data_IF_135711580451
#
_entry.id   IF_135711580451
#
_cell.length_a   1.000
_cell.length_b   1.000
_cell.length_c   1.000
_cell.angle_alpha   90.00
_cell.angle_beta   90.00
_cell.angle_gamma   90.00
#
_symmetry.space_group_name_H-M   'P 1'
#
loop_
_entity.id
_entity.type
_entity.pdbx_description
1 polymer ?
#
# COMPACT_ATOMS: atom_id res chain seq x y z
N UNK A 1 15.38 35.73 -41.60
CA UNK A 1 15.59 34.42 -41.33
C UNK A 1 16.23 34.99 -39.72
N UNK A 2 15.61 34.64 -39.07
CA UNK A 2 16.36 34.40 -37.62
C UNK A 2 15.74 33.47 -36.43
N UNK A 3 15.70 32.39 -36.23
CA UNK A 3 15.32 31.67 -35.29
C UNK A 3 15.40 31.69 -33.74
N UNK A 4 15.01 32.17 -33.21
CA UNK A 4 15.26 32.13 -31.73
C UNK A 4 14.61 30.97 -30.96
N UNK A 5 16.79 31.13 -30.54
CA UNK A 5 17.21 29.80 -29.71
C UNK A 5 16.10 28.79 -28.61
N UNK A 6 16.50 27.83 -28.55
CA UNK A 6 16.32 27.09 -27.46
C UNK A 6 16.10 27.05 -25.93
N UNK A 7 15.20 27.04 -25.33
CA UNK A 7 15.02 27.41 -24.12
C UNK A 7 15.36 25.60 -23.53
N UNK A 8 16.46 25.44 -22.82
CA UNK A 8 16.63 24.50 -21.91
C UNK A 8 15.80 24.11 -20.89
N UNK A 9 15.55 22.73 -21.36
CA UNK A 9 14.33 21.99 -20.50
C UNK A 9 15.26 21.90 -19.53
N UNK A 10 14.81 22.58 -18.20
CA UNK A 10 15.19 22.38 -16.91
C UNK A 10 14.67 20.88 -16.70
N UNK A 11 15.98 20.24 -16.21
CA UNK A 11 15.87 18.57 -15.83
C UNK A 11 15.15 18.56 -14.54
N UNK A 12 14.58 18.59 -13.85
CA UNK A 12 13.98 18.30 -12.16
C UNK A 12 14.63 17.03 -12.30
N UNK A 13 15.47 16.97 -10.83
CA UNK A 13 16.45 15.89 -10.34
C UNK A 13 15.62 15.31 -9.33
N UNK A 14 15.11 14.16 -9.80
CA UNK A 14 14.00 12.96 -8.93
C UNK A 14 14.72 12.67 -8.03
N UNK A 15 15.55 12.92 -7.15
CA UNK A 15 16.24 12.92 -5.61
C UNK A 15 16.20 11.84 -5.45
N UNK A 16 16.61 10.45 -5.67
CA UNK A 16 16.46 9.09 -5.24
C UNK A 16 15.52 8.86 -3.35
N UNK A 17 14.46 8.30 -4.20
CA UNK A 17 13.45 7.60 -2.54
C UNK A 17 14.39 6.86 -2.08
N UNK A 18 14.58 7.06 -0.73
CA UNK A 18 16.09 6.16 0.05
C UNK A 18 15.37 5.10 0.76
N UNK A 19 14.86 4.24 -0.06
CA UNK A 19 14.21 2.94 0.70
C UNK A 19 15.22 2.24 1.66
N UNK A 20 14.45 2.49 2.71
CA UNK A 20 14.76 2.13 3.97
C UNK A 20 15.28 0.70 4.48
N UNK A 21 16.27 0.42 4.74
CA UNK A 21 17.20 -0.46 5.04
C UNK A 21 16.86 -0.45 6.32
N UNK A 22 16.32 -2.42 6.71
CA UNK A 22 16.17 -2.36 8.10
C UNK A 22 17.04 -2.35 8.83
N UNK A 23 16.77 -1.94 9.50
CA UNK A 23 17.56 -1.35 11.26
C UNK A 23 17.87 -2.54 12.14
N UNK A 24 18.73 -3.51 12.06
CA UNK A 24 19.14 -4.64 13.25
C UNK A 24 18.93 -4.39 14.76
N UNK A 25 18.00 -5.38 15.15
CA UNK A 25 17.27 -5.11 16.32
C UNK A 25 18.05 -5.13 17.27
N UNK A 26 19.51 -5.29 17.79
CA UNK A 26 20.52 -5.21 18.30
C UNK A 26 21.07 -3.37 18.55
N UNK A 27 20.72 -2.67 17.52
CA UNK A 27 21.55 -1.68 16.96
C UNK A 27 20.07 -0.01 17.67
N UNK A 28 19.41 -0.56 18.87
CA UNK A 28 18.39 0.23 19.38
C UNK A 28 18.48 1.11 20.25
N UNK A 29 19.13 1.94 20.88
CA UNK A 29 19.69 2.45 22.29
C UNK A 29 19.08 2.36 23.17
N UNK A 30 19.07 2.17 24.35
CA UNK A 30 18.29 2.31 25.97
C UNK A 30 18.41 3.50 26.63
N UNK A 31 17.03 4.18 26.59
CA UNK A 31 17.22 5.17 27.81
C UNK A 31 16.30 4.84 28.96
N UNK A 32 16.57 4.72 30.33
CA UNK A 32 16.38 4.81 31.38
C UNK A 32 15.24 5.47 32.10
N UNK A 33 14.32 5.24 32.23
CA UNK A 33 13.09 6.12 33.12
C UNK A 33 12.27 5.62 34.05
N UNK A 34 11.84 6.64 35.28
CA UNK A 34 11.51 6.66 36.75
C UNK A 34 10.16 5.88 36.50
N UNK A 35 9.89 5.46 37.62
CA UNK A 35 8.26 4.94 38.00
C UNK A 35 7.26 5.98 38.18
N UNK A 36 6.33 6.38 37.70
CA UNK A 36 5.09 6.82 37.84
C UNK A 36 3.64 6.23 37.36
N UNK A 37 2.98 5.48 37.99
CA UNK A 37 1.91 5.24 37.31
C UNK A 37 0.81 6.40 36.93
N UNK A 38 0.54 6.65 36.15
CA UNK A 38 -0.37 7.66 35.35
C UNK A 38 -1.97 6.37 34.61
N UNK A 39 -2.84 7.22 34.93
CA UNK A 39 -4.49 6.64 34.37
C UNK A 39 -4.18 6.15 33.00
N UNK A 40 -4.33 5.12 32.39
CA UNK A 40 -4.06 4.29 31.17
C UNK A 40 -5.02 4.99 30.51
N UNK A 41 -4.33 5.98 29.87
CA UNK A 41 -5.46 6.95 28.59
C UNK A 41 -6.03 5.77 27.35
N UNK A 42 -7.08 6.11 26.91
CA UNK A 42 -7.88 4.93 25.55
C UNK A 42 -6.91 4.76 24.51
N UNK A 43 -6.87 3.94 24.06
CA UNK A 43 -5.75 2.57 22.93
C UNK A 43 -6.34 1.73 23.38
N UNK A 44 -5.82 0.81 22.12
CA UNK A 44 -6.24 -0.77 21.85
C UNK A 44 -4.86 -1.42 22.25
N UNK A 45 -4.33 -2.16 22.58
CA UNK A 45 -3.65 -3.11 23.21
C UNK A 45 -3.35 -4.70 22.29
N UNK A 46 -2.84 -5.35 21.86
CA UNK A 46 -2.83 -6.41 21.48
C UNK A 46 -1.41 -7.50 21.84
N UNK A 47 -1.26 -8.29 22.41
CA UNK A 47 0.09 -9.47 22.37
C UNK A 47 -0.13 -10.18 21.39
N UNK A 48 1.03 -10.56 20.42
CA UNK A 48 1.21 -11.25 19.72
C UNK A 48 2.41 -11.92 19.72
N UNK A 49 2.79 -13.60 19.11
CA UNK A 49 4.26 -14.25 19.00
C UNK A 49 4.36 -13.81 17.34
N UNK A 50 5.10 -13.53 17.43
CA UNK A 50 5.66 -13.60 16.09
C UNK A 50 6.93 -14.37 15.96
N UNK A 51 6.98 -15.12 14.56
CA UNK A 51 8.65 -15.96 14.30
C UNK A 51 9.32 -14.86 13.41
N UNK A 52 10.28 -14.77 13.74
CA UNK A 52 11.21 -13.70 12.48
C UNK A 52 12.32 -14.21 12.76
N UNK A 53 12.71 -15.16 11.63
CA UNK A 53 13.62 -15.50 11.39
C UNK A 53 14.51 -17.27 11.64
N UNK A 54 13.19 -17.50 12.64
CA UNK A 54 12.97 -18.44 13.36
C UNK A 54 13.21 -18.27 14.82
N UNK A 55 13.47 -16.93 14.99
CA UNK A 55 13.47 -16.52 17.33
C UNK A 55 11.71 -16.11 16.82
N UNK A 56 11.79 -16.50 18.26
CA UNK A 56 9.95 -16.12 18.17
C UNK A 56 10.28 -14.85 19.02
N UNK A 57 9.35 -13.83 18.99
CA UNK A 57 9.56 -12.70 20.01
C UNK A 57 7.78 -12.41 20.02
N UNK A 58 7.94 -12.36 21.68
CA UNK A 58 6.56 -11.25 22.18
C UNK A 58 6.31 -9.95 21.67
N UNK A 59 5.29 -9.30 20.99
CA UNK A 59 5.05 -8.47 20.39
C UNK A 59 3.92 -7.60 21.29
N UNK A 60 4.03 -6.67 21.49
CA UNK A 60 3.19 -5.10 21.68
C UNK A 60 2.71 -4.50 20.81
N UNK A 61 1.27 -4.83 20.52
CA UNK A 61 0.80 -3.92 19.09
C UNK A 61 -0.36 -2.59 20.22
N UNK A 62 -0.31 -1.39 20.28
CA UNK A 62 -0.23 -0.61 20.64
C UNK A 62 -1.23 0.65 19.99
N UNK A 63 -2.80 0.79 19.54
CA UNK A 63 -3.22 1.19 18.42
C UNK A 63 -4.16 2.90 19.22
N UNK A 64 -3.58 3.64 18.66
CA UNK A 64 -4.46 5.07 19.21
C UNK A 64 -5.16 5.75 18.27
N UNK A 65 -6.45 6.62 18.68
CA UNK A 65 -7.17 7.44 17.19
C UNK A 65 -6.95 8.51 18.14
N UNK A 66 -6.58 9.82 16.99
CA UNK A 66 -6.53 11.30 17.43
C UNK A 66 -7.07 11.91 16.28
N UNK A 67 -8.37 12.77 17.01
CA UNK A 67 -8.83 13.98 16.13
C UNK A 67 -7.40 15.32 15.69
N UNK A 68 -7.79 15.81 14.46
CA UNK A 68 -6.80 16.49 13.97
C UNK A 68 -7.40 17.57 13.45
N UNK A 69 -6.47 18.99 13.30
CA UNK A 69 -7.20 20.04 12.75
C UNK A 69 -5.78 21.02 12.08
N UNK A 70 -5.85 21.65 11.26
CA UNK A 70 -4.93 22.34 10.40
C UNK A 70 -3.75 22.89 11.37
N UNK A 71 -2.64 22.60 11.36
CA UNK A 71 -1.70 22.77 12.14
C UNK A 71 -1.43 23.30 13.26
N UNK A 72 -1.90 22.13 13.86
CA UNK A 72 -2.38 21.80 15.50
C UNK A 72 -2.16 20.32 16.06
N UNK A 73 -1.58 20.00 17.05
CA UNK A 73 -0.93 18.87 17.32
C UNK A 73 -2.31 18.39 17.47
N UNK A 74 -2.25 17.02 17.02
CA UNK A 74 -3.36 15.83 17.01
C UNK A 74 -3.76 15.76 18.31
N UNK A 75 -4.58 15.35 18.97
CA UNK A 75 -5.00 15.20 20.71
C UNK A 75 -5.79 13.81 20.32
N UNK A 76 -6.08 13.11 21.30
CA UNK A 76 -6.72 11.33 21.16
C UNK A 76 -8.05 11.88 21.24
N UNK A 77 -8.92 11.20 20.30
CA UNK A 77 -10.35 11.01 20.19
C UNK A 77 -11.24 10.65 21.09
N UNK A 78 -12.08 11.08 21.54
CA UNK A 78 -12.94 10.60 22.59
C UNK A 78 -13.35 8.84 22.39
N UNK A 79 -13.37 8.52 20.84
CA UNK A 79 -13.63 7.42 20.31
C UNK A 79 -12.54 6.64 19.97
N UNK A 80 -12.23 5.39 20.33
CA UNK A 80 -10.93 4.73 19.44
C UNK A 80 -11.66 3.48 18.54
N UNK A 81 -11.09 3.92 17.58
CA UNK A 81 -10.99 2.97 16.07
C UNK A 81 -10.62 1.68 16.99
N UNK A 82 -10.78 0.20 17.13
CA UNK A 82 -10.83 -1.05 16.79
C UNK A 82 -9.59 -1.30 15.98
N UNK A 83 -8.72 -1.80 16.80
CA UNK A 83 -7.75 -2.87 15.64
C UNK A 83 -8.28 -3.75 14.80
N UNK A 84 -7.79 -3.63 13.63
CA UNK A 84 -8.49 -4.31 12.79
C UNK A 84 -7.65 -5.55 12.50
N UNK A 85 -8.36 -7.05 12.56
CA UNK A 85 -7.67 -8.10 12.45
C UNK A 85 -8.37 -8.76 11.13
N UNK A 86 -9.13 -8.29 10.70
CA UNK A 86 -9.00 -8.88 8.59
C UNK A 86 -8.99 -8.00 8.21
N UNK A 87 -8.76 -6.88 7.57
CA UNK A 87 -8.80 -5.96 6.98
C UNK A 87 -10.32 -5.40 6.44
N UNK A 88 -10.85 -4.17 6.12
CA UNK A 88 -12.20 -4.22 5.75
C UNK A 88 -11.51 -3.58 3.83
N UNK A 89 -12.68 -3.78 2.58
CA UNK A 89 -12.40 -3.17 1.65
C UNK A 89 -13.75 -2.07 1.78
N UNK A 90 -13.49 -1.14 0.80
CA UNK A 90 -14.31 -0.22 0.56
C UNK A 90 -15.99 -0.14 0.27
N UNK A 91 -16.01 -1.42 -0.31
CA UNK A 91 -16.92 -2.04 -1.11
C UNK A 91 -17.52 -3.67 -1.24
N UNK A 92 -17.14 -3.85 0.30
CA UNK A 92 -17.44 -5.30 1.06
C UNK A 92 -19.01 -5.29 1.06
N UNK A 93 -19.68 -5.12 -0.05
CA UNK A 93 -21.28 -5.43 0.50
C UNK A 93 -21.47 -7.13 -0.21
N UNK A 94 -21.68 -7.99 0.70
CA UNK A 94 -21.83 -9.69 0.27
C UNK A 94 -22.69 -9.81 -0.68
N UNK A 95 -23.67 -8.94 -0.67
CA UNK A 95 -25.01 -8.73 -1.40
C UNK A 95 -24.51 -8.47 -2.87
N UNK A 96 -23.45 -7.81 -3.52
CA UNK A 96 -22.87 -7.38 -4.71
C UNK A 96 -21.90 -8.36 -5.33
N UNK A 97 -22.16 -10.09 -5.16
CA UNK A 97 -20.93 -10.84 -5.14
C UNK A 97 -20.68 -11.08 -6.53
N UNK A 98 -20.91 -9.84 -7.66
CA UNK A 98 -20.87 -9.90 -9.26
C UNK A 98 -20.06 -8.98 -9.41
N UNK A 99 -19.20 -7.95 -8.62
CA UNK A 99 -18.39 -6.62 -9.02
C UNK A 99 -17.39 -7.27 -8.82
N UNK A 100 -16.62 -6.57 -9.40
CA UNK A 100 -15.02 -6.41 -9.15
C UNK A 100 -14.77 -6.00 -7.73
N UNK A 101 -13.65 -6.81 -7.06
CA UNK A 101 -13.67 -6.29 -5.80
C UNK A 101 -12.85 -4.91 -5.56
N UNK A 102 -13.01 -3.94 -4.63
CA UNK A 102 -12.59 -2.91 -4.25
C UNK A 102 -11.48 -3.15 -3.55
N UNK A 103 -10.55 -2.23 -3.59
CA UNK A 103 -9.26 -1.87 -2.69
C UNK A 103 -9.20 -1.74 -1.53
N UNK A 104 -8.41 -1.79 -0.18
CA UNK A 104 -8.75 -2.10 1.11
C UNK A 104 -8.29 -0.86 1.50
N UNK A 105 -9.82 -0.07 2.36
CA UNK A 105 -9.70 0.31 3.23
C UNK A 105 -8.93 0.17 4.78
N UNK A 106 -8.53 -0.59 4.82
CA UNK A 106 -7.35 -1.00 6.22
C UNK A 106 -7.03 -2.58 5.60
N UNK A 107 -5.70 -3.12 6.09
CA UNK A 107 -5.30 -4.03 6.23
C UNK A 107 -4.89 -4.47 7.76
N UNK A 108 -4.73 -6.14 7.91
CA UNK A 108 -5.12 -6.60 9.28
C UNK A 108 -3.62 -5.71 9.92
N UNK A 109 -3.96 -5.20 11.28
CA UNK A 109 -2.80 -4.25 12.20
C UNK A 109 -2.09 -5.11 13.04
N UNK A 110 -2.23 -6.38 12.65
CA UNK A 110 -1.54 -7.48 13.57
C UNK A 110 -0.52 -7.74 13.50
N UNK A 111 0.21 -7.04 12.24
CA UNK A 111 1.44 -7.35 11.82
C UNK A 111 2.72 -6.52 12.66
N UNK A 112 3.19 -7.88 13.61
CA UNK A 112 4.13 -7.19 14.52
C UNK A 112 5.48 -6.23 14.96
N UNK A 113 6.25 -6.78 12.86
CA UNK A 113 7.42 -6.24 12.74
C UNK A 113 7.11 -5.56 11.09
N UNK A 114 7.92 -4.17 11.55
CA UNK A 114 8.03 -3.81 9.75
C UNK A 114 9.65 -3.00 10.30
N UNK A 115 10.19 -2.72 9.20
CA UNK A 115 11.17 -2.73 8.83
C UNK A 115 11.28 -0.27 8.80
N UNK A 116 10.69 0.68 9.21
CA UNK A 116 9.96 1.82 9.73
C UNK A 116 8.19 1.97 9.30
N UNK A 117 8.00 3.31 9.50
CA UNK A 117 6.42 3.68 9.27
C UNK A 117 6.09 3.88 8.14
N UNK A 118 4.95 3.08 8.26
CA UNK A 118 4.29 3.25 6.63
C UNK A 118 3.04 4.67 7.15
N UNK A 119 3.52 5.67 5.83
CA UNK A 119 1.96 6.53 6.04
C UNK A 119 1.01 6.27 4.66
N UNK A 120 -0.17 5.80 5.41
CA UNK A 120 -1.39 5.82 4.73
C UNK A 120 -2.21 7.22 4.98
N UNK A 121 -2.63 7.85 3.58
CA UNK A 121 -3.46 9.07 3.54
C UNK A 121 -4.87 8.96 2.69
N UNK A 122 -5.73 8.57 3.76
CA UNK A 122 -7.08 8.29 2.96
C UNK A 122 -8.03 9.83 3.03
N UNK A 123 -8.28 9.80 1.16
CA UNK A 123 -9.05 11.09 1.17
C UNK A 123 -9.10 11.18 -0.32
N UNK A 124 -9.31 12.62 -1.06
CA UNK A 124 -9.78 12.92 -2.34
C UNK A 124 -8.72 14.24 -2.99
N UNK A 125 -8.26 14.27 -4.14
CA UNK A 125 -8.23 15.33 -4.32
C UNK A 125 -8.96 16.42 -4.32
N UNK A 126 -8.78 17.77 -4.35
CA UNK A 126 -9.82 18.70 -4.33
C UNK A 126 -9.19 20.44 -4.30
N UNK A 127 -10.61 20.70 -5.67
CA UNK A 127 -9.89 21.82 -6.12
C UNK A 127 -10.58 23.11 -5.40
N UNK A 128 -10.38 24.09 -5.78
CA UNK A 128 -11.13 25.56 -5.35
C UNK A 128 -12.76 25.69 -6.42
N UNK A 129 -11.79 25.17 -8.16
CA UNK A 129 -13.04 25.44 -9.02
C UNK A 129 -12.85 24.22 -10.00
N UNK A 130 -13.79 23.60 -10.62
CA UNK A 130 -13.52 22.57 -11.54
C UNK A 130 -12.45 22.70 -12.33
N UNK A 131 -11.73 21.73 -12.58
CA UNK A 131 -10.75 21.71 -13.12
C UNK A 131 -10.18 20.22 -13.89
N UNK A 132 -9.75 20.40 -15.36
CA UNK A 132 -9.49 18.95 -15.73
C UNK A 132 -8.17 18.43 -15.03
N UNK A 133 -7.12 19.50 -14.85
CA UNK A 133 -5.95 18.63 -14.02
C UNK A 133 -5.39 19.06 -12.64
N UNK A 134 -5.16 18.32 -11.63
CA UNK A 134 -4.10 18.93 -10.50
C UNK A 134 -2.87 18.05 -9.93
N UNK A 135 -2.36 18.63 -9.50
CA UNK A 135 -1.21 17.46 -8.67
C UNK A 135 -1.53 17.74 -6.89
N UNK A 136 -1.25 16.17 -6.49
CA UNK A 136 -1.62 16.25 -5.14
C UNK A 136 -0.29 15.97 -4.36
N UNK A 137 0.16 16.11 -3.56
CA UNK A 137 1.55 15.20 -2.60
C UNK A 137 1.01 15.01 -1.22
N UNK A 138 2.11 14.16 -0.77
CA UNK A 138 2.25 14.60 0.60
C UNK A 138 3.49 14.56 1.42
N UNK A 139 3.91 15.08 1.89
CA UNK A 139 5.01 15.48 2.42
C UNK A 139 5.40 15.38 4.16
N UNK A 140 6.71 14.72 4.25
CA UNK A 140 7.17 14.34 5.55
C UNK A 140 8.06 14.67 5.67
N UNK A 141 8.65 15.80 6.79
CA UNK A 141 10.36 16.23 6.45
C UNK A 141 10.89 16.60 4.80
N UNK A 142 12.10 15.47 4.42
CA UNK A 142 12.59 15.51 3.35
C UNK A 142 11.45 15.09 1.96
N UNK A 143 11.37 13.45 2.87
CA UNK A 143 10.18 13.12 1.75
C UNK A 143 9.06 13.47 1.32
N UNK A 144 8.76 13.31 -0.26
CA UNK A 144 7.43 13.65 -0.54
C UNK A 144 6.95 12.54 -1.57
N UNK A 145 5.75 12.50 -1.91
CA UNK A 145 4.98 11.67 -2.27
C UNK A 145 3.97 12.29 -3.32
N UNK A 146 4.26 11.90 -4.79
CA UNK A 146 3.37 13.13 -5.58
C UNK A 146 2.85 12.39 -6.91
N UNK A 147 1.14 12.69 -7.35
CA UNK A 147 0.75 11.86 -8.10
C UNK A 147 -0.11 13.61 -8.86
N UNK A 148 -0.37 13.03 -10.29
CA UNK A 148 -1.10 13.81 -11.29
C UNK A 148 -2.63 13.02 -11.39
N UNK A 149 -3.61 14.05 -10.84
CA UNK A 149 -4.88 13.77 -10.91
C UNK A 149 -5.52 14.24 -11.99
N UNK A 150 -6.34 13.14 -12.54
CA UNK A 150 -6.31 13.82 -14.15
C UNK A 150 -8.44 13.87 -14.16
N UNK A 151 -8.88 14.72 -14.85
CA UNK A 151 -10.48 14.30 -14.80
C UNK A 151 -10.25 12.73 -15.50
N UNK A 152 -11.89 12.39 -15.93
CA UNK A 152 -12.39 11.26 -16.10
C UNK A 152 -12.06 11.86 -17.61
N UNK A 153 -11.73 10.42 -18.34
CA UNK A 153 -11.34 10.64 -19.78
C UNK A 153 -11.35 9.13 -20.06
N UNK A 154 -11.71 8.95 -21.56
CA UNK A 154 -11.66 7.85 -22.67
C UNK A 154 -11.12 7.44 -23.58
N UNK A 155 -10.71 6.71 -23.52
CA UNK A 155 -10.00 6.01 -25.28
C UNK A 155 -10.99 6.47 -26.65
N UNK A 156 -10.72 6.81 -27.19
CA UNK A 156 -11.59 7.35 -28.82
C UNK A 156 -10.44 7.28 -30.10
N UNK A 157 -11.05 7.07 -31.37
CA UNK A 157 -10.42 6.72 -32.21
C UNK A 157 -10.66 7.98 -33.32
N UNK A 158 -9.77 9.50 -33.45
CA UNK A 158 -10.26 10.37 -34.55
C UNK A 158 -9.21 9.79 -35.67
N UNK A 159 -9.67 9.58 -36.96
CA UNK A 159 -9.02 9.64 -37.96
C UNK A 159 -8.68 8.14 -38.23
N UNK A 160 -9.01 7.02 -37.27
CA UNK A 160 -8.44 5.57 -37.27
C UNK A 160 -7.56 5.66 -36.21
N UNK A 161 -7.00 6.62 -36.08
CA UNK A 161 -5.80 6.62 -34.82
C UNK A 161 -6.40 6.66 -33.06
N UNK A 162 -6.30 5.75 -32.35
CA UNK A 162 -6.39 5.94 -31.12
C UNK A 162 -5.55 6.76 -30.41
N UNK A 163 -7.12 7.87 -29.47
CA UNK A 163 -6.81 9.09 -28.74
C UNK A 163 -6.69 8.52 -27.43
N UNK A 164 -6.96 9.93 -26.95
CA UNK A 164 -7.67 10.12 -25.08
C UNK A 164 -8.25 11.33 -25.28
N UNK A 165 -9.45 11.03 -25.12
CA UNK A 165 -10.58 12.32 -25.07
C UNK A 165 -9.73 13.26 -23.79
N UNK A 166 -10.15 14.63 -23.93
CA UNK A 166 -9.94 15.74 -23.19
C UNK A 166 -10.17 15.49 -21.68
N UNK A 167 -9.41 15.74 -20.71
CA UNK A 167 -10.44 15.22 -19.51
C UNK A 167 -11.39 16.54 -18.87
N UNK A 168 -12.28 15.57 -18.67
CA UNK A 168 -13.53 16.01 -17.70
C UNK A 168 -13.29 16.48 -16.72
N UNK A 169 -13.85 18.47 -16.61
CA UNK A 169 -13.29 18.97 -15.22
C UNK A 169 -13.98 18.59 -13.73
N UNK A 170 -12.90 18.68 -12.99
CA UNK A 170 -13.54 17.86 -11.88
C UNK A 170 -13.25 18.72 -10.51
N UNK A 171 -14.20 18.63 -9.07
CA UNK A 171 -13.77 19.72 -8.01
C UNK A 171 -13.42 18.00 -6.90
N UNK A 172 -13.44 17.15 -7.64
CA UNK A 172 -13.08 16.09 -6.54
C UNK A 172 -12.82 14.79 -7.02
N UNK A 173 -11.98 14.20 -6.72
CA UNK A 173 -11.58 13.06 -6.97
C UNK A 173 -10.84 12.10 -5.71
N UNK A 174 -11.02 10.85 -5.75
CA UNK A 174 -11.06 10.13 -4.82
C UNK A 174 -9.24 9.65 -5.21
N UNK A 175 -8.89 9.24 -4.06
CA UNK A 175 -7.17 8.70 -4.22
C UNK A 175 -7.08 7.47 -4.15
N UNK A 176 -7.76 6.50 -4.28
CA UNK A 176 -8.12 5.44 -3.90
C UNK A 176 -7.10 4.31 -5.45
N UNK A 177 -7.00 3.26 -5.33
CA UNK A 177 -6.48 2.40 -6.33
C UNK A 177 -7.35 1.88 -7.78
N UNK A 178 -8.56 2.24 -7.47
CA UNK A 178 -9.25 2.01 -8.66
C UNK A 178 -9.37 3.47 -9.54
N UNK A 179 -8.93 4.55 -8.77
CA UNK A 179 -8.97 5.49 -9.86
C UNK A 179 -7.17 5.39 -10.35
N UNK A 180 -6.07 4.82 -10.33
CA UNK A 180 -5.01 4.54 -10.82
C UNK A 180 -4.99 3.41 -11.88
N UNK A 181 -3.72 3.12 -12.82
CA UNK A 181 -3.72 2.58 -13.63
C UNK A 181 -3.53 0.90 -12.94
N UNK A 182 -4.35 0.13 -13.68
CA UNK A 182 -4.51 -1.36 -13.85
C UNK A 182 -5.52 -1.77 -14.04
N UNK A 183 -5.99 -2.92 -13.15
CA UNK A 183 -7.48 -3.54 -13.51
C UNK A 183 -7.29 -4.27 -14.49
N UNK A 184 -8.28 -5.15 -15.70
CA UNK A 184 -7.81 -6.88 -15.91
C UNK A 184 -8.70 -6.43 -17.28
N UNK A 185 -8.64 -6.95 -18.37
CA UNK A 185 -9.10 -6.92 -19.36
C UNK A 185 -9.95 -7.87 -19.82
N UNK A 186 -11.49 -6.93 -19.57
CA UNK A 186 -12.54 -8.50 -19.56
C UNK A 186 -12.87 -8.82 -20.99
N UNK A 187 -12.14 -8.56 -22.14
CA UNK A 187 -12.51 -8.44 -23.43
C UNK A 187 -11.46 -9.48 -24.07
N UNK A 188 -10.58 -9.51 -23.65
CA UNK A 188 -9.31 -10.36 -23.41
C UNK A 188 -9.60 -11.91 -22.87
N UNK A 189 -10.17 -11.66 -21.75
CA UNK A 189 -10.58 -12.62 -20.86
C UNK A 189 -11.68 -13.41 -21.59
N UNK A 190 -12.96 -12.78 -22.48
CA UNK A 190 -13.60 -13.31 -23.17
C UNK A 190 -13.28 -14.26 -24.28
N UNK A 191 -12.33 -13.45 -24.98
CA UNK A 191 -11.52 -14.26 -26.06
C UNK A 191 -10.97 -15.39 -25.95
N UNK A 192 -10.11 -15.43 -24.77
CA UNK A 192 -9.06 -16.78 -24.43
C UNK A 192 -10.16 -18.13 -23.88
N UNK A 193 -11.19 -17.53 -22.81
CA UNK A 193 -12.87 -18.22 -22.60
C UNK A 193 -12.90 -19.07 -24.05
N UNK A 194 -13.79 -18.57 -24.89
CA UNK A 194 -13.82 -18.72 -26.27
C UNK A 194 -12.90 -19.66 -26.90
N UNK A 195 -11.86 -18.92 -26.82
CA UNK A 195 -10.62 -20.14 -27.26
C UNK A 195 -10.42 -21.23 -26.65
N UNK A 196 -10.15 -21.20 -25.77
CA UNK A 196 -10.28 -22.90 -25.12
C UNK A 196 -11.52 -23.47 -25.02
N UNK A 197 -12.84 -23.15 -25.26
CA UNK A 197 -13.73 -23.91 -25.26
C UNK A 197 -13.88 -24.24 -26.67
N UNK A 198 -13.20 -23.57 -27.61
CA UNK A 198 -13.42 -23.78 -29.12
C UNK A 198 -11.88 -25.35 -29.46
N UNK A 199 -10.99 -25.10 -28.68
CA UNK A 199 -9.90 -26.09 -28.74
C UNK A 199 -10.29 -27.48 -28.23
N UNK A 200 -10.69 -27.30 -27.30
CA UNK A 200 -10.73 -29.00 -26.44
C UNK A 200 -11.70 -29.69 -26.73
N UNK A 201 -11.69 -30.93 -26.63
CA UNK A 201 -12.86 -32.33 -26.84
C UNK A 201 -14.00 -31.88 -25.39
N UNK A 202 -15.45 -31.72 -25.75
CA UNK A 202 -16.64 -31.73 -24.90
C UNK A 202 -16.14 -32.51 -24.10
N UNK A 203 -15.66 -33.71 -23.58
CA UNK A 203 -15.23 -34.26 -22.57
C UNK A 203 -14.10 -33.73 -21.71
N UNK A 204 -12.75 -33.06 -22.21
CA UNK A 204 -11.82 -32.31 -21.85
C UNK A 204 -12.70 -30.74 -20.93
N UNK A 205 -13.20 -29.99 -21.84
CA UNK A 205 -14.23 -28.93 -21.45
C UNK A 205 -15.04 -29.49 -20.11
N UNK A 206 -15.41 -30.76 -19.98
CA UNK A 206 -16.35 -30.80 -19.01
C UNK A 206 -15.62 -31.21 -17.58
N UNK A 207 -14.04 -31.71 -17.84
CA UNK A 207 -13.29 -31.91 -16.54
C UNK A 207 -12.42 -30.51 -16.36
N UNK A 208 -12.24 -29.84 -17.06
CA UNK A 208 -11.32 -28.75 -16.93
C UNK A 208 -12.48 -27.42 -16.24
N UNK A 209 -13.60 -26.92 -17.35
CA UNK A 209 -14.17 -26.17 -17.45
C UNK A 209 -14.76 -25.57 -15.75
N UNK A 210 -15.03 -26.50 -14.91
CA UNK A 210 -15.85 -26.13 -13.56
C UNK A 210 -14.37 -25.49 -12.58
N UNK A 211 -13.13 -26.12 -12.94
CA UNK A 211 -12.02 -25.54 -12.01
C UNK A 211 -11.40 -24.32 -12.78
N UNK A 212 -11.06 -24.32 -14.09
CA UNK A 212 -10.97 -22.84 -15.07
C UNK A 212 -11.63 -21.93 -15.24
N UNK A 213 -13.30 -21.72 -14.28
CA UNK A 213 -14.06 -21.10 -14.13
C UNK A 213 -13.97 -20.64 -12.75
N UNK A 214 -13.51 -21.38 -11.81
CA UNK A 214 -13.28 -21.08 -10.30
C UNK A 214 -11.49 -20.34 -10.27
N UNK A 215 -10.77 -21.33 -11.23
CA UNK A 215 -9.66 -19.92 -10.91
C UNK A 215 -9.86 -19.04 -11.89
N UNK A 216 -10.09 -18.56 -12.43
CA UNK A 216 -10.46 -17.55 -13.44
C UNK A 216 -11.05 -16.70 -12.59
N UNK A 217 -12.30 -16.60 -11.94
CA UNK A 217 -13.29 -16.53 -10.65
C UNK A 217 -12.53 -15.96 -9.84
N UNK A 218 -11.82 -16.24 -9.08
CA UNK A 218 -11.19 -16.24 -7.75
C UNK A 218 -9.57 -15.80 -8.00
N UNK A 219 -8.92 -16.04 -9.13
CA UNK A 219 -7.25 -15.63 -9.27
C UNK A 219 -6.73 -15.26 -10.97
N UNK A 220 -7.67 -14.48 -11.47
CA UNK A 220 -8.21 -14.25 -12.84
C UNK A 220 -6.87 -13.81 -13.14
N UNK A 221 -5.68 -14.53 -13.70
CA UNK A 221 -4.71 -14.65 -14.40
C UNK A 221 -4.45 -13.38 -15.11
N UNK A 222 -5.33 -12.88 -15.57
CA UNK A 222 -5.06 -11.70 -16.67
C UNK A 222 -5.49 -10.14 -16.09
N UNK A 223 -4.79 -10.06 -14.45
CA UNK A 223 -5.35 -8.48 -13.77
C UNK A 223 -3.90 -8.20 -13.94
N UNK A 224 -3.95 -6.51 -14.28
CA UNK A 224 -2.47 -5.70 -13.67
C UNK A 224 -1.85 -6.71 -12.58
N UNK A 225 -0.51 -6.96 -12.53
CA UNK A 225 -0.28 -7.55 -11.38
C UNK A 225 -0.04 -6.69 -10.15
N UNK A 226 0.63 -5.18 -10.52
CA UNK A 226 0.53 -4.08 -9.27
C UNK A 226 -0.49 -3.70 -9.08
N UNK A 227 -2.03 -3.65 -9.99
CA UNK A 227 -3.13 -3.50 -9.37
C UNK A 227 -4.02 -3.69 -9.84
N UNK A 228 -5.18 -4.82 -9.35
CA UNK A 228 -5.91 -5.70 -9.98
C UNK A 228 -7.28 -4.44 -10.09
N UNK A 229 -7.45 -3.05 -9.16
CA UNK A 229 -8.81 -2.47 -9.20
C UNK A 229 -8.76 -1.39 -9.83
N UNK A 230 -7.82 -0.95 -10.62
CA UNK A 230 -7.22 -0.01 -11.49
C UNK A 230 -8.60 0.05 -12.75
N UNK A 231 -8.08 0.95 -13.45
CA UNK A 231 -8.23 1.43 -14.89
C UNK A 231 -6.96 1.03 -15.76
N UNK A 232 -7.18 1.00 -17.50
CA UNK A 232 -6.35 1.10 -18.59
C UNK A 232 -5.76 -0.08 -18.60
N UNK A 233 -5.91 -1.31 -18.22
CA UNK A 233 -4.65 -2.32 -18.55
C UNK A 233 -5.65 -3.11 -19.41
N UNK A 234 -4.91 -3.23 -20.74
CA UNK A 234 -5.58 -3.63 -22.10
C UNK A 234 -4.27 -4.50 -22.26
N UNK A 235 -4.92 -6.46 -22.93
CA UNK A 235 -3.64 -6.72 -23.42
C UNK A 235 -3.99 -6.83 -24.78
N UNK A 236 -5.16 -6.96 -24.84
CA UNK A 236 -5.51 -6.97 -26.82
C UNK A 236 -7.28 -6.26 -26.72
N UNK A 237 -7.22 -5.62 -28.12
CA UNK A 237 -8.50 -5.13 -28.43
C UNK A 237 -8.92 -4.78 -29.75
N UNK A 238 -9.75 -4.62 -30.39
CA UNK A 238 -10.15 -3.67 -31.55
C UNK A 238 -11.01 -2.91 -31.19
N UNK A 239 -11.50 -1.58 -32.08
CA UNK A 239 -11.91 -0.45 -31.78
C UNK A 239 -13.36 -0.46 -31.21
N UNK A 240 -14.20 -1.70 -31.77
CA UNK A 240 -15.10 -1.38 -30.14
C UNK A 240 -15.05 -1.92 -29.24
N UNK A 241 -13.84 -2.82 -28.51
CA UNK A 241 -13.77 -3.02 -27.25
C UNK A 241 -12.63 -2.03 -26.80
N UNK A 242 -12.17 -1.33 -27.35
CA UNK A 242 -11.04 -0.14 -26.55
C UNK A 242 -11.86 1.21 -27.05
N UNK A 243 -13.03 1.51 -27.61
CA UNK A 243 -13.81 3.05 -27.76
C UNK A 243 -14.81 2.93 -26.38
N UNK A 244 -14.58 4.11 -26.15
CA UNK A 244 -15.39 4.00 -25.00
C UNK A 244 -14.79 3.59 -23.43
N UNK A 245 -13.26 3.38 -23.47
CA UNK A 245 -13.09 2.21 -22.35
C UNK A 245 -12.34 3.78 -21.11
N UNK A 246 -12.59 3.62 -20.13
CA UNK A 246 -12.02 4.54 -18.90
C UNK A 246 -10.55 4.93 -18.80
N UNK A 247 -10.26 5.70 -18.61
CA UNK A 247 -8.35 5.68 -18.32
C UNK A 247 -8.66 6.14 -16.91
N UNK A 248 -7.09 5.57 -16.47
CA UNK A 248 -6.85 6.37 -15.03
C UNK A 248 -6.73 7.99 -14.34
N UNK A 249 -6.94 7.97 -13.65
CA UNK A 249 -7.40 9.25 -13.00
C UNK A 249 -6.09 9.47 -12.15
N UNK A 250 -5.48 8.69 -11.61
CA UNK A 250 -4.01 8.76 -10.82
C UNK A 250 -2.99 8.46 -11.59
N UNK A 251 -2.01 8.98 -12.10
CA UNK A 251 -0.86 8.83 -12.53
C UNK A 251 0.20 9.44 -11.97
N UNK A 252 1.46 8.48 -12.05
CA UNK A 252 2.97 9.17 -11.69
C UNK A 252 3.11 9.86 -12.52
N UNK A 253 3.85 11.25 -12.20
CA UNK A 253 4.31 12.37 -12.98
C UNK A 253 5.09 11.79 -14.34
N UNK A 254 6.18 10.83 -13.37
CA UNK A 254 7.22 10.46 -14.55
C UNK A 254 7.16 9.13 -15.49
N UNK A 255 5.71 8.32 -15.17
CA UNK A 255 5.49 7.36 -15.67
C UNK A 255 3.61 6.93 -16.23
N UNK A 256 3.08 8.03 -17.40
CA UNK A 256 2.00 8.10 -17.72
C UNK A 256 1.57 7.25 -18.38
N UNK A 257 0.22 7.04 -18.81
CA UNK A 257 -0.60 5.72 -20.00
C UNK A 257 -0.58 6.87 -21.01
N UNK A 258 0.03 6.56 -22.20
CA UNK A 258 -0.18 7.11 -24.05
C UNK A 258 -1.31 6.02 -24.39
N UNK A 259 -1.36 6.93 -25.13
CA UNK A 259 -2.07 5.77 -26.50
C UNK A 259 -1.60 4.48 -26.79
N UNK A 260 -0.40 5.19 -27.61
CA UNK A 260 0.44 4.30 -28.05
C UNK A 260 1.09 3.17 -27.71
N UNK A 261 1.10 2.92 -25.73
CA UNK A 261 1.44 2.16 -24.46
C UNK A 261 0.45 1.14 -23.69
N UNK A 262 -0.80 1.72 -24.44
CA UNK A 262 -2.61 1.42 -23.81
C UNK A 262 -2.68 -0.17 -23.71
N UNK A 263 -2.30 -0.58 -25.53
CA UNK A 263 -2.38 -2.08 -25.61
C UNK A 263 -1.25 -2.64 -25.37
N UNK A 264 -1.24 -3.62 -24.13
CA UNK A 264 0.14 -4.27 -23.99
C UNK A 264 0.59 -5.49 -24.90
N UNK A 265 -0.62 -6.12 -25.63
CA UNK A 265 -0.15 -7.20 -26.59
C UNK A 265 0.44 -8.56 -25.99
N UNK A 266 0.95 -8.68 -24.76
CA UNK A 266 1.64 -9.58 -24.30
C UNK A 266 1.81 -9.93 -22.80
N UNK A 267 0.33 -10.63 -21.85
CA UNK A 267 0.46 -10.36 -20.87
C UNK A 267 2.15 -10.46 -19.92
N UNK A 268 2.97 -10.63 -20.18
CA UNK A 268 3.94 -11.46 -20.12
C UNK A 268 5.06 -10.49 -19.69
N UNK A 269 4.66 -8.83 -19.78
CA UNK A 269 5.54 -7.58 -20.32
C UNK A 269 4.53 -6.63 -19.59
N UNK A 270 3.74 -7.01 -18.56
CA UNK A 270 2.98 -6.24 -18.01
C UNK A 270 4.08 -5.51 -16.87
N UNK A 271 5.27 -5.34 -16.89
CA UNK A 271 6.37 -4.82 -16.16
C UNK A 271 6.73 -3.73 -16.81
N UNK A 272 6.60 -3.48 -17.61
CA UNK A 272 6.86 -2.60 -18.63
C UNK A 272 5.46 -0.84 -18.60
N UNK A 273 4.59 -1.58 -18.25
CA UNK A 273 3.11 -0.84 -17.63
C UNK A 273 3.39 0.03 -16.96
N UNK A 274 2.90 0.91 -16.67
CA UNK A 274 2.74 2.10 -15.94
C UNK A 274 2.70 1.52 -14.01
N UNK A 275 3.60 2.17 -13.41
CA UNK A 275 3.25 1.69 -11.87
C UNK A 275 2.15 2.70 -11.26
N UNK A 276 1.48 2.16 -10.74
CA UNK A 276 0.33 2.71 -10.37
C UNK A 276 0.65 3.50 -9.21
N UNK A 277 0.02 4.80 -9.19
CA UNK A 277 -0.18 5.86 -7.76
C UNK A 277 -0.81 5.78 -6.73
N UNK A 278 -0.48 5.95 -5.64
CA UNK A 278 -1.65 4.91 -4.77
C UNK A 278 -1.24 5.96 -3.37
N UNK A 279 -2.29 6.30 -2.20
CA UNK A 279 -2.03 7.11 -1.09
C UNK A 279 -2.64 6.15 0.03
N UNK A 280 -3.16 4.89 -0.45
CA UNK A 280 -3.70 4.08 0.30
C UNK A 280 -3.32 2.67 0.38
N UNK A 281 -3.55 1.60 1.20
CA UNK A 281 -3.35 0.59 1.68
C UNK A 281 -2.74 0.06 0.22
N UNK A 282 -1.88 -0.75 0.37
CA UNK A 282 -1.18 -1.74 -1.03
C UNK A 282 -1.30 -2.97 -0.45
N UNK A 283 -2.44 -3.52 -1.31
CA UNK A 283 -2.89 -5.24 -1.12
C UNK A 283 -1.77 -6.10 -1.11
N UNK A 284 -1.61 -6.82 -0.21
CA UNK A 284 -0.32 -7.98 0.01
C UNK A 284 -0.49 -9.05 -1.29
N UNK A 285 -1.49 -9.02 -2.20
CA UNK A 285 -1.41 -9.95 -3.38
C UNK A 285 -0.93 -8.90 -4.67
N UNK A 286 -0.57 -7.60 -4.97
CA UNK A 286 -0.41 -6.61 -5.82
C UNK A 286 1.05 -7.06 -5.58
N UNK A 287 1.67 -7.32 -6.69
CA UNK A 287 3.19 -6.71 -7.02
C UNK A 287 3.58 -5.51 -6.38
N UNK A 288 4.64 -5.12 -6.15
CA UNK A 288 5.78 -6.50 -5.20
C UNK A 288 5.59 -6.75 -3.94
N UNK A 289 4.28 -6.86 -3.26
CA UNK A 289 4.63 -7.22 -1.87
C UNK A 289 4.19 -8.92 -2.02
N UNK A 290 3.46 -9.48 -3.16
CA UNK A 290 3.43 -10.70 -3.21
C UNK A 290 4.78 -11.11 -3.58
N UNK A 291 5.63 -10.89 -4.53
CA UNK A 291 6.74 -11.36 -4.61
C UNK A 291 7.61 -11.49 -3.26
N UNK A 292 7.67 -10.68 -2.49
CA UNK A 292 8.50 -10.45 -1.48
C UNK A 292 8.02 -11.19 -0.09
N UNK A 293 7.09 -12.26 -0.77
CA UNK A 293 6.17 -13.42 0.01
C UNK A 293 6.52 -14.56 -0.86
N UNK A 294 7.17 -14.77 -1.67
CA UNK A 294 7.32 -15.54 -2.69
C UNK A 294 6.51 -16.13 -3.94
N UNK A 295 5.40 -15.26 -3.82
CA UNK A 295 4.72 -15.36 -4.71
C UNK A 295 5.03 -14.55 -6.41
N UNK A 296 5.92 -13.85 -6.50
CA UNK A 296 5.96 -13.53 -7.54
C UNK A 296 5.36 -13.53 -8.91
N UNK A 297 4.49 -13.00 -9.57
CA UNK A 297 3.59 -12.71 -11.29
C UNK A 297 4.33 -13.58 -11.67
N UNK A 298 4.08 -14.74 -12.56
CA UNK A 298 4.34 -15.23 -13.58
C UNK A 298 5.63 -15.01 -14.58
N UNK A 299 5.78 -14.19 -14.88
CA UNK A 299 6.73 -12.99 -15.63
C UNK A 299 8.01 -12.03 -14.44
N UNK A 300 7.86 -12.73 -13.58
CA UNK A 300 9.06 -11.75 -12.73
C UNK A 300 10.53 -12.04 -13.37
N UNK A 301 10.50 -13.12 -14.83
CA UNK A 301 11.11 -13.75 -15.22
C UNK A 301 12.09 -12.55 -16.10
N UNK A 302 13.32 -12.18 -15.47
CA UNK A 302 14.89 -12.03 -16.11
C UNK A 302 15.15 -10.88 -16.93
N UNK A 303 14.53 -9.54 -17.26
CA UNK A 303 15.30 -8.29 -18.16
C UNK A 303 14.51 -7.68 -17.27
N UNK A 304 16.27 -6.60 -16.83
CA UNK A 304 16.49 -5.47 -16.40
C UNK A 304 15.51 -5.17 -14.89
N UNK A 305 16.19 -4.36 -14.19
CA UNK A 305 15.59 -4.02 -13.02
C UNK A 305 14.23 -3.18 -13.21
N UNK A 306 12.87 -4.26 -12.36
CA UNK A 306 11.70 -3.53 -12.32
C UNK A 306 11.40 -2.12 -12.23
N UNK A 307 10.82 -1.49 -12.40
CA UNK A 307 10.30 0.34 -12.34
C UNK A 307 10.53 0.43 -10.98
N UNK A 308 9.94 -0.47 -9.83
CA UNK A 308 10.39 0.03 -8.49
C UNK A 308 11.78 -0.01 -8.08
N UNK A 309 12.45 -1.07 -8.97
CA UNK A 309 13.93 -0.76 -8.16
C UNK A 309 14.55 0.27 -8.78
N UNK A 310 14.38 0.67 -9.93
CA UNK A 310 14.90 1.72 -10.54
C UNK A 310 14.83 2.93 -10.23
N UNK A 311 13.31 3.05 -10.01
CA UNK A 311 12.77 4.35 -9.15
C UNK A 311 13.03 4.51 -7.46
N UNK A 312 14.01 3.74 -6.83
CA UNK A 312 14.17 2.91 -5.16
C UNK A 312 12.66 3.34 -5.07
N UNK A 313 11.99 2.60 -5.23
CA UNK A 313 10.89 2.24 -4.29
C UNK A 313 10.92 1.52 -3.59
N UNK A 314 11.62 -0.22 -3.64
CA UNK A 314 11.26 -1.28 -3.58
C UNK A 314 13.58 -1.42 -3.50
N UNK A 315 13.64 -2.44 -2.63
CA UNK A 315 15.19 -2.96 -2.81
C UNK A 315 15.09 -3.89 -3.63
N UNK A 316 16.63 -3.97 -4.21
CA UNK A 316 17.17 -5.14 -5.79
C UNK A 316 16.70 -6.79 -5.07
N UNK A 317 16.77 -7.23 -3.67
CA UNK A 317 16.59 -8.44 -2.89
C UNK A 317 14.74 -8.40 -2.94
N UNK A 318 13.85 -7.73 -3.26
CA UNK A 318 12.60 -8.07 -3.00
C UNK A 318 11.65 -9.11 -3.44
N UNK A 319 12.56 -9.98 -4.04
CA UNK A 319 11.60 -11.37 -4.59
C UNK A 319 12.77 -12.23 -4.47
N UNK A 320 12.96 -13.04 -3.27
CA UNK A 320 14.15 -14.07 -2.73
C UNK A 320 13.28 -15.41 -3.28
N UNK A 321 12.51 -15.64 -3.93
CA UNK A 321 12.75 -17.14 -4.82
C UNK A 321 10.58 -17.25 -4.91
N UNK A 322 10.30 -18.30 -5.23
CA UNK A 322 9.02 -18.60 -5.63
C UNK A 322 8.53 -20.05 -4.19
N UNK A 323 7.16 -20.01 -3.84
CA UNK A 323 7.26 -20.64 -2.39
C UNK A 323 6.40 -21.84 -3.39
N UNK A 324 6.73 -22.19 -4.77
CA UNK A 324 6.04 -23.36 -5.13
C UNK A 324 7.29 -24.37 -5.92
N UNK A 325 8.82 -23.84 -5.54
CA UNK A 325 10.08 -24.75 -6.44
C UNK A 325 10.85 -24.26 -4.71
N UNK A 326 10.43 -24.13 -3.81
CA UNK A 326 11.49 -23.95 -2.27
C UNK A 326 11.06 -25.19 -1.52
N UNK A 327 11.83 -25.72 -1.17
CA UNK A 327 11.64 -26.90 -0.21
C UNK A 327 11.00 -25.98 1.21
N UNK A 328 10.37 -27.09 1.91
CA UNK A 328 9.36 -26.81 3.29
C UNK A 328 10.36 -26.37 4.27
N UNK A 329 11.83 -26.83 4.27
CA UNK A 329 12.28 -26.41 5.32
C UNK A 329 13.16 -24.77 5.16
N UNK A 330 13.18 -24.24 4.26
CA UNK A 330 13.46 -23.07 3.55
C UNK A 330 12.50 -21.91 3.12
N UNK A 331 11.17 -22.34 2.56
CA UNK A 331 9.87 -20.96 2.91
C UNK A 331 9.79 -20.28 4.01
N UNK A 332 10.83 -20.16 5.20
CA UNK A 332 10.57 -18.79 5.76
C UNK A 332 11.92 -17.71 5.56
N UNK A 333 12.75 -18.49 4.58
CA UNK A 333 14.34 -17.60 4.43
C UNK A 333 13.34 -16.50 2.61
N UNK A 334 12.00 -17.18 2.29
CA UNK A 334 11.97 -16.42 0.82
C UNK A 334 10.69 -14.92 1.61
N UNK A 335 9.82 -14.79 2.99
CA UNK A 335 9.59 -13.66 3.61
C UNK A 335 10.60 -12.37 3.26
N UNK A 336 10.55 -12.06 2.59
CA UNK A 336 11.54 -10.79 2.92
C UNK A 336 10.88 -10.00 3.61
N UNK A 337 11.85 -9.11 4.59
CA UNK A 337 11.53 -8.06 6.07
C UNK A 337 10.17 -6.94 5.90
N UNK A 338 10.50 -6.76 4.23
CA UNK A 338 10.03 -5.66 3.63
C UNK A 338 8.39 -6.31 3.03
N UNK A 339 7.93 -7.35 3.71
CA UNK A 339 6.23 -7.75 3.75
C UNK A 339 5.49 -7.48 4.08
N UNK A 340 5.74 -6.99 5.23
CA UNK A 340 4.98 -6.25 6.32
C UNK A 340 4.16 -4.72 5.80
N UNK A 341 5.19 -4.28 4.85
CA UNK A 341 4.77 -3.22 4.43
C UNK A 341 3.52 -2.77 4.21
N UNK A 342 2.59 -2.16 4.35
CA UNK A 342 1.85 -1.71 3.73
C UNK A 342 0.92 -0.53 3.09
N UNK A 343 1.81 0.77 3.14
CA UNK A 343 1.06 1.90 2.25
C UNK A 343 1.61 2.16 1.03
N UNK A 344 0.92 2.39 0.24
CA UNK A 344 1.17 2.33 -0.87
C UNK A 344 3.22 2.80 -1.33
N UNK A 345 3.43 2.62 -2.76
CA UNK A 345 4.98 2.58 -2.88
C UNK A 345 5.79 4.18 -2.71
N UNK A 346 6.24 4.59 -2.42
CA UNK A 346 6.80 5.97 -2.06
C UNK A 346 6.44 6.35 -0.40
N UNK A 347 5.50 5.99 0.17
CA UNK A 347 5.38 6.17 1.15
C UNK A 347 5.97 5.22 2.46
N UNK A 348 6.73 4.84 2.11
CA UNK A 348 7.46 3.79 3.00
C UNK A 348 8.35 4.62 3.28
N UNK A 349 8.07 4.98 4.73
CA UNK A 349 9.31 6.17 5.83
C UNK A 349 10.25 5.02 6.51
N UNK A 350 11.49 5.86 6.73
CA UNK A 350 11.75 5.79 8.04
C UNK A 350 11.37 5.53 9.24
N UNK A 351 11.67 4.72 10.72
CA UNK A 351 10.52 5.23 11.73
C UNK A 351 10.52 6.57 12.18
N UNK A 352 9.54 6.91 12.34
CA UNK A 352 8.96 8.00 12.62
C UNK A 352 8.93 8.49 14.15
N UNK A 353 9.35 9.27 14.56
CA UNK A 353 8.99 9.82 16.17
C UNK A 353 8.10 9.98 16.75
N UNK A 354 7.09 10.09 16.35
CA UNK A 354 5.73 10.57 16.59
C UNK A 354 5.41 12.43 17.09
N UNK A 355 5.99 13.40 16.22
CA UNK A 355 6.10 14.75 16.57
C UNK A 355 5.94 15.59 15.31
N UNK A 356 6.24 14.31 14.16
CA UNK A 356 6.72 14.94 12.29
C UNK A 356 5.33 16.21 12.26
N UNK A 357 5.33 16.78 11.51
CA UNK A 357 4.28 17.54 10.71
C UNK A 357 4.11 16.59 8.96
N UNK A 358 3.28 16.04 8.71
CA UNK A 358 2.71 15.43 7.29
C UNK A 358 1.84 16.84 6.74
N UNK A 359 2.62 17.17 5.67
CA UNK A 359 2.00 18.23 4.54
C UNK A 359 0.94 17.95 3.74
N UNK A 360 -0.31 17.85 3.24
CA UNK A 360 -1.17 17.56 2.13
C UNK A 360 -1.12 18.59 1.52
N UNK A 361 -1.09 18.36 0.62
CA UNK A 361 -0.86 19.34 -0.74
C UNK A 361 -2.31 18.93 -1.44
N UNK A 362 -3.50 19.93 -2.13
CA UNK A 362 -4.31 19.75 -2.87
C UNK A 362 -5.63 18.98 -2.45
N UNK A 363 -5.26 18.13 -1.38
CA UNK A 363 -6.39 17.27 -0.33
C UNK A 363 -7.46 18.15 -0.11
N UNK A 364 -7.17 19.30 0.65
CA UNK A 364 -8.35 20.35 0.97
C UNK A 364 -8.74 21.58 0.31
N UNK A 365 -9.82 21.58 -0.22
CA UNK A 365 -10.58 22.72 -0.91
C UNK A 365 -10.26 24.13 -0.12
N UNK A 366 -10.42 24.74 0.82
CA UNK A 366 -10.19 25.91 1.44
C UNK A 366 -8.44 25.81 1.61
N UNK A 367 -8.07 24.97 1.86
CA UNK A 367 -6.50 25.03 2.60
C UNK A 367 -5.30 24.12 1.49
N UNK A 368 -5.20 24.74 0.40
CA UNK A 368 -4.08 23.82 -0.19
C UNK A 368 -2.81 23.29 -0.09
N UNK A 369 -2.60 23.66 1.19
CA UNK A 369 -1.44 22.86 2.05
C UNK A 369 -1.97 22.80 3.50
N UNK A 370 -2.77 21.49 4.15
CA UNK A 370 -3.47 21.20 4.94
C UNK A 370 -2.57 20.72 6.25
N UNK A 371 -1.76 20.64 7.35
CA UNK A 371 -0.74 20.32 7.86
C UNK A 371 -1.51 19.54 9.31
N UNK A 372 -1.13 18.19 8.99
CA UNK A 372 -1.67 17.25 10.57
C UNK A 372 -0.33 17.02 10.98
N UNK A 373 -0.33 17.53 12.45
CA UNK A 373 0.86 17.52 13.25
C UNK A 373 0.70 16.25 14.20
N UNK A 374 1.41 15.54 13.58
CA UNK A 374 1.65 14.09 15.03
C UNK A 374 1.46 14.44 16.59
N UNK A 375 0.92 13.58 17.59
CA UNK A 375 0.91 14.05 18.68
C UNK A 375 1.88 14.28 19.71
N UNK A 376 2.96 14.13 19.60
CA UNK A 376 4.57 14.29 19.94
C UNK A 376 4.51 13.40 21.46
N UNK A 377 3.59 12.41 21.28
CA UNK A 377 3.59 11.14 22.08
C UNK A 377 4.30 9.94 22.03
N UNK A 378 4.72 8.98 22.49
CA UNK A 378 5.08 7.75 22.47
C UNK A 378 4.65 6.75 23.43
N UNK A 379 4.18 5.71 23.17
CA UNK A 379 4.07 4.82 24.38
C UNK A 379 5.54 3.73 24.60
N UNK A 380 5.23 3.83 26.41
CA UNK A 380 6.80 2.69 26.94
C UNK A 380 5.82 1.87 27.51
N UNK A 381 5.92 0.89 27.21
CA UNK A 381 5.34 -0.53 27.83
C UNK A 381 6.29 -0.81 29.15
N UNK A 382 5.48 -0.88 29.71
CA UNK A 382 5.90 -1.88 31.48
C UNK A 382 5.37 -2.97 31.38
N UNK A 383 6.00 -4.57 31.78
CA UNK A 383 5.39 -5.46 31.63
C UNK A 383 6.82 -6.39 32.34
N UNK A 384 6.81 -7.21 32.89
CA UNK A 384 7.81 -8.15 33.62
C UNK A 384 7.16 -9.96 32.88
N UNK A 385 7.80 -10.61 32.57
CA UNK A 385 7.61 -11.98 32.08
C UNK A 385 9.03 -12.51 32.20
N UNK A 386 9.18 -13.71 33.16
CA UNK A 386 10.28 -14.31 33.44
C UNK A 386 10.78 -15.20 32.36
N UNK A 387 10.04 -15.55 30.77
CA UNK A 387 10.88 -15.75 30.19
C UNK A 387 11.23 -14.97 28.69
N UNK A 388 11.55 -13.46 29.12
CA UNK A 388 12.15 -12.59 27.88
C UNK A 388 13.52 -12.89 28.14
N UNK A 389 14.32 -13.30 27.14
CA UNK A 389 15.85 -13.41 26.71
C UNK A 389 15.40 -11.60 26.91
N UNK A 390 15.56 -10.82 26.84
CA UNK A 390 15.86 -9.39 26.78
C UNK A 390 14.77 -8.69 27.32
N UNK A 391 14.77 -6.95 27.99
CA UNK A 391 14.19 -6.42 27.94
C UNK A 391 13.16 -5.93 27.11
N UNK A 392 12.06 -5.38 26.76
CA UNK A 392 11.02 -4.88 25.68
C UNK A 392 11.87 -3.74 24.83
N UNK A 393 11.48 -4.26 23.75
CA UNK A 393 12.68 -2.88 22.96
C UNK A 393 11.87 -1.25 23.32
N UNK A 394 12.14 -0.50 22.58
CA UNK A 394 11.78 1.16 22.29
C UNK A 394 10.33 0.89 21.43
N UNK A 395 9.28 1.41 22.19
CA UNK A 395 8.44 1.44 20.96
C UNK A 395 8.53 1.98 19.57
N UNK A 396 8.50 1.37 17.98
CA UNK A 396 8.88 1.69 16.98
C UNK A 396 7.04 2.14 16.34
N UNK A 397 7.32 3.36 16.00
CA UNK A 397 5.88 3.90 15.20
C UNK A 397 5.75 3.07 13.67
N UNK A 398 4.67 2.05 13.91
CA UNK A 398 4.65 1.31 12.55
C UNK A 398 3.72 1.21 11.61
N UNK A 399 2.58 2.47 12.02
CA UNK A 399 1.86 2.62 10.89
C UNK A 399 0.97 4.52 11.19
N UNK A 400 1.01 5.07 10.34
CA UNK A 400 0.07 6.58 10.67
C UNK A 400 -0.80 6.55 9.49
N UNK A 401 -1.81 6.49 9.72
CA UNK A 401 -2.92 6.20 9.19
C UNK A 401 -3.56 7.85 9.12
N UNK A 402 -3.89 8.35 8.06
CA UNK A 402 -4.58 10.17 7.90
C UNK A 402 -5.59 9.81 7.46
N UNK A 403 -6.84 9.47 8.10
CA UNK A 403 -8.29 9.76 7.75
C UNK A 403 -8.49 11.08 7.27
N UNK A 404 -8.49 11.49 5.59
CA UNK A 404 -8.49 12.68 5.91
C UNK A 404 -10.12 12.94 5.97
N UNK A 405 -10.97 12.23 5.18
CA UNK A 405 -12.22 11.88 4.57
C UNK A 405 -12.78 12.61 6.33
N UNK A 406 -12.88 11.58 7.59
CA UNK A 406 -12.96 11.80 8.82
C UNK A 406 -12.17 12.65 9.58
N UNK A 407 -11.49 13.24 9.40
CA UNK A 407 -10.54 13.72 10.36
C UNK A 407 -10.35 13.13 11.16
N UNK A 408 -9.39 11.99 11.17
CA UNK A 408 -8.83 11.11 12.32
C UNK A 408 -7.68 10.41 11.82
N UNK A 409 -6.85 10.91 12.97
CA UNK A 409 -5.44 10.09 12.95
C UNK A 409 -5.35 8.37 13.85
N UNK A 410 -4.54 7.59 12.64
CA UNK A 410 -4.51 6.68 13.84
C UNK A 410 -3.17 6.41 13.91
N UNK A 411 -2.35 6.06 14.84
CA UNK A 411 -0.89 5.78 15.22
C UNK A 411 -0.92 4.23 15.31
N UNK A 412 -0.23 3.34 15.09
CA UNK A 412 -0.18 1.95 15.48
C UNK A 412 1.65 2.04 16.09
N UNK A 413 1.76 1.82 17.60
CA UNK A 413 3.27 1.14 17.66
C UNK A 413 3.63 0.11 18.19
N UNK A 414 5.03 -0.29 17.74
CA UNK A 414 5.28 -2.21 18.12
C UNK A 414 6.37 -1.92 18.88
N UNK A 415 6.56 -2.80 19.83
CA UNK A 415 7.27 -3.04 20.77
C UNK A 415 7.38 -4.71 21.27
N UNK A 416 8.89 -5.14 21.13
CA UNK A 416 9.24 -6.66 21.17
C UNK A 416 10.46 -6.74 21.55
N UNK A 417 10.34 -8.28 22.40
CA UNK A 417 11.00 -9.16 23.18
C UNK A 417 11.53 -10.71 22.60
N UNK A 418 12.40 -10.91 22.95
CA UNK A 418 12.93 -12.26 22.67
C UNK A 418 12.67 -13.62 23.47
N UNK A 419 11.63 -14.28 23.39
CA UNK A 419 10.87 -15.33 24.08
C UNK A 419 12.85 -16.59 24.18
N UNK A 420 12.94 -17.01 25.41
CA UNK A 420 13.62 -17.77 25.43
C UNK A 420 12.74 -19.22 25.42
N UNK A 421 11.51 -19.62 25.72
CA UNK A 421 10.64 -20.32 25.40
C UNK A 421 9.45 -20.11 24.79
N UNK A 422 8.87 -20.73 23.77
CA UNK A 422 7.72 -20.80 23.51
C UNK A 422 6.40 -20.21 24.85
N UNK A 423 5.71 -19.38 24.31
CA UNK A 423 4.09 -19.12 25.49
C UNK A 423 3.34 -19.43 24.26
N UNK A 424 2.43 -20.51 25.35
CA UNK A 424 0.80 -20.67 24.90
C UNK A 424 0.10 -19.13 24.94
N UNK A 425 -1.19 -19.19 23.87
CA UNK A 425 -2.54 -18.68 24.07
C UNK A 425 -2.96 -17.91 25.26
N UNK A 426 -2.61 -18.67 26.01
CA UNK A 426 -3.59 -18.31 27.37
C UNK A 426 -2.60 -17.93 28.35
N UNK A 427 -1.31 -17.85 27.89
CA UNK A 427 -0.08 -16.84 29.22
C UNK A 427 -0.24 -15.28 28.33
N UNK A 428 -0.30 -15.52 26.60
CA UNK A 428 -0.71 -14.03 26.36
C UNK A 428 -1.80 -13.44 27.03
N UNK A 429 -3.10 -13.68 27.12
CA UNK A 429 -4.52 -13.00 27.80
C UNK A 429 -3.52 -12.67 29.14
N UNK A 430 -3.19 -13.63 30.23
CA UNK A 430 -2.84 -13.27 31.31
C UNK A 430 -1.77 -12.16 31.22
N UNK A 431 -0.90 -12.35 30.55
CA UNK A 431 0.29 -11.06 30.32
C UNK A 431 -0.54 -9.63 30.09
N UNK A 432 -1.22 -9.62 29.09
CA UNK A 432 -1.88 -8.81 28.60
C UNK A 432 -2.66 -7.82 29.49
N UNK A 433 -3.13 -8.25 30.68
CA UNK A 433 -4.03 -7.89 31.90
C UNK A 433 -2.99 -7.20 32.54
N UNK A 434 -1.58 -7.39 32.77
CA UNK A 434 -0.24 -7.24 33.68
C UNK A 434 0.12 -5.75 32.53
N UNK A 435 -0.15 -5.56 31.44
CA UNK A 435 0.87 -4.51 30.77
C UNK A 435 0.22 -3.25 31.31
N UNK A 436 1.49 -2.32 31.79
CA UNK A 436 1.15 -0.76 32.24
C UNK A 436 2.13 -0.32 30.92
N UNK A 437 0.85 0.92 30.35
CA UNK A 437 1.62 1.75 29.18
C UNK A 437 1.68 3.18 29.86
N UNK A 438 2.59 3.67 29.54
CA UNK A 438 3.20 5.10 30.04
C UNK A 438 3.12 5.79 28.38
N UNK A 439 2.62 6.84 28.39
CA UNK A 439 2.43 7.34 27.04
C UNK A 439 3.45 8.83 27.60
N UNK A 440 4.20 9.24 26.78
CA UNK A 440 5.76 9.93 27.03
C UNK A 440 5.44 11.15 25.96
N UNK A 441 5.76 12.45 26.31
CA UNK A 441 6.13 13.33 25.52
C UNK A 441 7.10 13.39 24.76
N UNK A 442 7.38 13.60 23.30
CA UNK A 442 8.80 12.97 22.28
C UNK A 442 8.67 14.61 22.33
#
# INVERSE_FOLDING_TARGET
MDCPTHKEIVVVDIDKVRVPQPTPFDQISQTETPPNSRPQRPGQTRLTIISNQGVEQLTVIHKRTYDFTHDRPSVPADEQIPLDEQGIRYNDDPSTSDLQPSSYRSLPEIVGYKNGTDLVVQGSAQSTHPTGSMRVSVQVGNYRHTADVIGRRYCDYVKGQLVFTPPEPFEKMDLRYENAYGGRDQYFEKVLLTEIKNSASSDDIRRVKPVAEAYLKNSPPLVYPRNCYGKGYVIEGNRQSIEGRELPNLERVDDRLTPERLIVKNPLVWNKQPVPVGFDYLDVQSFPRSAMIGLPPAIALNQEPVAEVSLALIPKDYCRGNVFSTPPAELQNLIHPMAGRCASLGLWLPFLEGNEKIKLIGMDRHTPEYIVQLPCEKPHFIFNYPNMASPLANAQLMLVCVDFNHHKLTLIWSARSILTKPMGENQLDDLLSTILIDIQRV
#
